data_IF_242477527004
#
_entry.id   IF_242477527004
#
_cell.length_a   1.000
_cell.length_b   1.000
_cell.length_c   1.000
_cell.angle_alpha   90.00
_cell.angle_beta   90.00
_cell.angle_gamma   90.00
#
_symmetry.space_group_name_H-M   'P 1'
#
loop_
_entity.id
_entity.type
_entity.pdbx_description
1 polymer ?
#
# COMPACT_ATOMS: atom_id res chain seq x y z
N UNK A 1 -9.36 -3.63 0.74
CA UNK A 1 -9.70 -5.08 0.94
C UNK A 1 -11.09 -5.44 0.87
N UNK A 2 -11.39 -5.52 2.34
CA UNK A 2 -12.42 -6.05 2.69
C UNK A 2 -14.38 -5.49 2.10
N UNK A 3 -14.35 -4.29 1.96
CA UNK A 3 -15.11 -3.45 1.35
C UNK A 3 -15.11 -4.14 -0.58
N UNK A 4 -13.79 -3.96 -1.23
CA UNK A 4 -13.81 -4.62 -2.29
C UNK A 4 -14.55 -6.36 -2.53
N UNK A 5 -13.59 -6.86 -1.88
CA UNK A 5 -14.23 -8.07 -1.65
C UNK A 5 -15.78 -8.29 -1.37
N UNK A 6 -16.69 -7.79 -0.52
CA UNK A 6 -17.81 -7.31 -0.90
C UNK A 6 -19.08 -6.79 -1.34
N UNK A 7 -18.21 -6.51 -2.40
CA UNK A 7 -18.75 -5.54 -3.37
C UNK A 7 -18.91 -4.22 -3.37
N UNK A 8 -19.06 -3.86 -2.25
CA UNK A 8 -18.94 -2.29 -1.64
C UNK A 8 -17.89 -1.58 -1.65
N UNK A 9 -18.45 0.24 -2.04
CA UNK A 9 -17.90 1.22 -2.28
C UNK A 9 -17.02 1.97 -1.08
N UNK A 10 -15.52 1.39 -0.81
CA UNK A 10 -14.99 1.88 -0.22
C UNK A 10 -15.23 3.40 0.32
N UNK A 11 -15.30 4.18 -0.81
CA UNK A 11 -15.44 6.11 -0.36
C UNK A 11 -16.91 5.97 -0.36
N UNK A 12 -17.77 5.49 -0.28
CA UNK A 12 -19.15 5.55 0.49
C UNK A 12 -19.01 5.58 1.65
N UNK A 13 -17.97 4.34 2.31
CA UNK A 13 -18.36 3.84 3.40
C UNK A 13 -17.52 5.02 4.45
N UNK A 14 -16.25 5.13 3.77
CA UNK A 14 -15.00 5.97 4.40
C UNK A 14 -16.19 7.57 4.94
N UNK A 15 -16.74 7.91 3.81
CA UNK A 15 -17.90 9.13 4.20
C UNK A 15 -18.91 9.07 4.98
N UNK A 16 -19.54 8.00 5.24
CA UNK A 16 -20.18 7.19 6.10
C UNK A 16 -19.73 7.42 7.19
N UNK A 17 -18.35 7.07 7.57
CA UNK A 17 -17.45 7.20 8.87
C UNK A 17 -17.44 7.88 9.58
N UNK A 18 -17.36 9.15 8.78
CA UNK A 18 -16.96 10.86 8.73
C UNK A 18 -18.01 11.55 9.21
N UNK A 19 -18.76 10.99 8.29
CA UNK A 19 -20.44 12.25 8.50
C UNK A 19 -20.88 12.35 9.85
N UNK A 20 -20.58 13.80 10.30
CA UNK A 20 -21.17 14.39 11.53
C UNK A 20 -20.19 13.84 12.52
N UNK A 21 -18.75 13.35 12.59
CA UNK A 21 -18.35 12.52 13.52
C UNK A 21 -16.81 13.10 13.36
N UNK A 22 -16.53 14.15 14.47
CA UNK A 22 -15.18 15.21 14.33
C UNK A 22 -14.17 14.27 14.58
N UNK A 23 -13.96 13.41 15.64
CA UNK A 23 -12.55 12.42 15.75
C UNK A 23 -12.20 12.11 14.45
N UNK A 24 -12.88 11.56 13.64
CA UNK A 24 -12.46 10.55 12.58
C UNK A 24 -12.31 11.47 10.99
N UNK A 25 -12.43 12.91 11.31
CA UNK A 25 -12.03 13.94 10.42
C UNK A 25 -10.55 14.19 9.85
N UNK A 26 -9.14 13.35 10.58
CA UNK A 26 -8.47 13.65 10.06
C UNK A 26 -8.20 11.94 9.51
N UNK A 27 -8.92 11.07 9.40
CA UNK A 27 -8.73 9.32 8.60
C UNK A 27 -8.48 9.37 7.72
N UNK A 28 -7.41 8.52 7.24
CA UNK A 28 -6.41 8.89 5.91
C UNK A 28 -7.42 8.06 5.50
N UNK A 29 -7.46 8.22 4.13
CA UNK A 29 -7.77 7.61 2.51
C UNK A 29 -6.89 6.38 2.55
N UNK A 30 -7.32 5.46 1.45
CA UNK A 30 -6.78 4.31 1.46
C UNK A 30 -5.26 4.34 0.84
N UNK A 31 -4.74 3.34 0.60
CA UNK A 31 -3.31 3.46 -0.34
C UNK A 31 -2.07 2.94 1.44
N UNK A 32 -1.19 2.89 0.27
CA UNK A 32 -0.29 2.51 1.01
C UNK A 32 0.42 3.40 2.00
N UNK A 33 0.75 2.42 2.94
CA UNK A 33 1.31 3.47 3.96
C UNK A 33 3.24 3.56 3.84
N UNK A 34 4.00 3.96 3.64
CA UNK A 34 5.39 3.38 3.43
C UNK A 34 5.71 4.71 3.92
N UNK A 35 7.73 4.71 4.51
CA UNK A 35 8.48 5.49 4.67
C UNK A 35 9.19 4.68 5.66
N UNK A 36 10.64 4.94 6.61
CA UNK A 36 11.17 3.91 7.15
C UNK A 36 10.76 4.57 8.34
N UNK A 37 10.33 5.38 8.68
CA UNK A 37 9.56 5.33 10.29
C UNK A 37 8.72 4.30 10.80
N UNK A 38 7.36 3.81 10.29
CA UNK A 38 6.32 3.17 10.19
C UNK A 38 7.18 2.16 10.72
N UNK A 39 7.69 1.38 9.27
CA UNK A 39 8.19 -0.09 9.51
C UNK A 39 9.43 -0.38 10.77
N UNK A 40 10.60 0.71 10.62
CA UNK A 40 11.58 0.36 11.60
C UNK A 40 10.67 0.46 12.61
N UNK A 41 9.87 1.50 13.53
CA UNK A 41 9.45 1.49 14.36
C UNK A 41 8.99 0.36 15.08
N UNK A 42 8.37 -0.20 14.08
CA UNK A 42 7.38 -0.90 14.52
C UNK A 42 7.55 -2.44 14.47
N UNK A 43 8.84 -2.45 14.00
CA UNK A 43 9.65 -3.55 14.12
C UNK A 43 10.50 -3.81 15.30
N UNK A 44 11.06 -2.34 15.81
CA UNK A 44 11.87 -2.29 16.77
C UNK A 44 10.80 -2.55 17.83
N UNK A 45 9.95 -1.97 17.94
CA UNK A 45 9.12 -2.35 19.60
C UNK A 45 8.28 -3.85 19.21
N UNK A 46 8.49 -4.26 18.23
CA UNK A 46 7.93 -5.97 18.43
C UNK A 46 9.09 -6.46 19.05
N UNK A 47 10.49 -6.49 18.11
CA UNK A 47 11.18 -6.71 19.18
C UNK A 47 11.79 -6.92 20.54
N UNK A 48 11.49 -5.29 21.33
CA UNK A 48 11.72 -4.89 22.31
C UNK A 48 10.72 -5.47 23.17
N UNK A 49 9.31 -5.75 22.65
CA UNK A 49 8.23 -6.73 23.26
C UNK A 49 8.38 -8.67 22.98
N UNK A 50 9.42 -8.81 22.73
CA UNK A 50 9.50 -10.21 22.67
C UNK A 50 8.37 -10.41 21.55
N UNK A 51 8.13 -9.91 20.63
CA UNK A 51 7.50 -10.72 19.74
C UNK A 51 5.87 -10.31 20.65
N UNK A 52 5.59 -9.53 21.25
CA UNK A 52 4.28 -9.80 22.16
C UNK A 52 3.22 -7.81 21.71
N UNK A 53 3.75 -7.80 20.36
CA UNK A 53 3.41 -6.28 20.06
C UNK A 53 2.46 -7.12 18.49
N UNK A 54 1.00 -7.63 18.99
CA UNK A 54 0.52 -8.33 17.93
C UNK A 54 0.33 -7.33 16.54
N UNK A 55 -0.86 -6.12 17.16
CA UNK A 55 -1.16 -5.60 16.71
C UNK A 55 0.20 -4.64 15.52
N UNK A 56 1.05 -4.29 15.91
CA UNK A 56 2.20 -3.51 15.05
C UNK A 56 2.52 -4.20 13.90
N UNK A 57 2.81 -6.11 14.23
CA UNK A 57 2.63 -7.00 13.26
C UNK A 57 1.22 -7.28 12.07
N UNK A 58 0.53 -7.32 12.78
CA UNK A 58 -0.73 -7.30 12.02
C UNK A 58 -0.95 -5.94 10.84
N UNK A 59 -0.74 -4.81 11.80
CA UNK A 59 -0.55 -3.33 10.87
C UNK A 59 0.50 -3.84 9.58
N UNK A 60 1.58 -4.09 9.96
CA UNK A 60 2.91 -4.08 9.01
C UNK A 60 2.30 -5.07 7.65
N UNK A 61 1.47 -6.69 7.95
CA UNK A 61 1.23 -7.46 7.44
C UNK A 61 0.30 -6.83 6.74
N UNK A 62 -1.34 -6.29 6.81
CA UNK A 62 -1.97 -5.60 6.04
C UNK A 62 -1.41 -4.35 4.73
N UNK A 63 -0.63 -3.43 5.64
CA UNK A 63 0.10 -2.88 4.49
C UNK A 63 1.09 -3.53 3.63
N UNK A 64 2.18 -4.53 3.75
CA UNK A 64 2.76 -4.80 2.88
C UNK A 64 1.97 -5.67 1.95
N UNK A 65 0.88 -6.05 2.46
CA UNK A 65 0.21 -7.79 1.75
C UNK A 65 -0.67 -6.58 0.48
N UNK A 66 -0.84 -5.37 1.04
CA UNK A 66 -1.58 -4.62 0.18
C UNK A 66 -0.85 -4.49 -1.71
N UNK A 67 0.48 -4.59 -1.60
CA UNK A 67 0.93 -4.93 -2.88
C UNK A 67 0.71 -6.43 -3.80
N UNK A 68 0.59 -7.27 -3.10
CA UNK A 68 0.43 -8.67 -3.50
C UNK A 68 -1.59 -8.60 -3.62
N UNK A 69 -2.09 -8.23 -2.92
CA UNK A 69 -3.36 -7.67 -3.58
C UNK A 69 -3.72 -7.40 -4.90
N UNK A 70 -2.60 -6.09 -5.05
CA UNK A 70 -3.14 -4.98 -6.52
C UNK A 70 -2.39 -5.79 -7.25
N UNK A 71 -1.59 -6.47 -7.52
CA UNK A 71 -1.18 -7.74 -8.38
C UNK A 71 -1.77 -8.68 -8.68
N UNK A 72 -2.79 -9.51 -8.03
CA UNK A 72 -3.32 -10.09 -8.01
C UNK A 72 -4.99 -9.94 -9.07
N UNK A 73 -4.64 -8.41 -8.31
CA UNK A 73 -5.98 -7.70 -9.27
C UNK A 73 -5.86 -7.53 -10.26
N UNK A 74 -4.71 -6.53 -10.60
CA UNK A 74 -4.44 -6.89 -12.37
C UNK A 74 -4.40 -7.80 -12.72
N UNK A 75 -3.85 -8.90 -12.24
CA UNK A 75 -3.72 -10.24 -12.69
C UNK A 75 -5.79 -10.56 -13.28
N UNK A 76 -6.43 -10.71 -12.53
CA UNK A 76 -7.67 -11.22 -12.85
C UNK A 76 -8.25 -10.13 -13.79
N UNK A 77 -8.05 -9.06 -13.82
CA UNK A 77 -8.40 -8.08 -14.48
C UNK A 77 -8.34 -8.00 -16.18
N UNK A 78 -6.78 -8.67 -16.12
CA UNK A 78 -5.78 -8.44 -17.35
C UNK A 78 -4.99 -9.10 -17.39
N UNK A 79 -4.48 -9.61 -19.31
CA UNK A 79 -3.74 -10.45 -19.02
C UNK A 79 -1.86 -10.15 -19.30
N UNK A 80 -1.70 -9.81 -18.03
CA UNK A 80 -0.44 -8.79 -17.83
C UNK A 80 0.66 -9.38 -18.55
N UNK A 81 0.93 -10.33 -18.70
CA UNK A 81 2.05 -10.91 -18.96
C UNK A 81 2.54 -10.57 -20.39
N UNK A 82 1.31 -9.67 -21.65
CA UNK A 82 1.86 -9.70 -22.52
C UNK A 82 1.70 -7.95 -22.58
N UNK A 83 1.80 -7.50 -21.31
CA UNK A 83 1.10 -5.94 -21.31
C UNK A 83 2.03 -5.13 -20.51
N UNK A 84 2.39 -3.91 -20.98
CA UNK A 84 3.31 -3.12 -20.25
C UNK A 84 2.68 -2.39 -19.46
N UNK A 85 3.30 -2.12 -17.92
CA UNK A 85 2.15 -1.48 -16.93
C UNK A 85 3.18 -0.66 -16.68
N UNK A 86 2.60 0.67 -15.85
CA UNK A 86 3.24 1.68 -16.07
C UNK A 86 2.80 2.03 -14.77
N UNK A 87 3.74 2.32 -13.82
CA UNK A 87 3.63 3.12 -12.18
C UNK A 87 4.19 4.39 -12.39
N UNK A 88 3.15 4.99 -11.61
CA UNK A 88 3.54 7.13 -11.91
C UNK A 88 3.72 6.90 -10.12
N UNK A 89 4.53 7.49 -9.43
CA UNK A 89 4.93 7.64 -8.26
C UNK A 89 5.95 6.30 -8.00
N UNK A 90 7.12 6.91 -7.47
CA UNK A 90 7.97 6.26 -6.94
C UNK A 90 8.41 6.40 -5.04
N UNK A 91 8.56 7.60 -5.14
CA UNK A 91 8.59 7.78 -3.85
C UNK A 91 7.50 7.46 -2.68
N UNK A 92 8.30 7.53 -1.42
CA UNK A 92 7.21 6.98 -0.47
C UNK A 92 6.04 7.67 0.23
N UNK A 93 5.82 8.57 -0.47
CA UNK A 93 4.96 10.00 -0.13
C UNK A 93 5.18 11.10 -1.42
N UNK A 94 3.81 11.86 -1.35
CA UNK A 94 4.23 12.94 -2.76
C UNK A 94 5.34 13.97 -1.70
N UNK A 95 5.19 14.45 -2.89
CA UNK A 95 6.27 16.07 -2.55
C UNK A 95 7.79 15.79 -2.33
N UNK A 96 8.38 13.84 -2.21
CA UNK A 96 9.52 14.40 -1.34
C UNK A 96 10.35 13.48 -2.75
N UNK A 97 11.86 13.21 -2.54
CA UNK A 97 12.54 12.03 -3.26
C UNK A 97 13.10 11.44 -2.27
N UNK A 98 12.09 10.83 -1.31
CA UNK A 98 12.70 9.72 -0.28
C UNK A 98 12.10 8.84 -0.84
N UNK A 99 12.76 7.38 -1.49
CA UNK A 99 12.52 6.17 -1.93
C UNK A 99 12.52 5.04 -0.81
N UNK A 100 13.04 5.13 0.27
CA UNK A 100 13.47 4.27 1.62
C UNK A 100 12.44 3.94 2.05
N UNK A 101 12.28 2.52 1.62
CA UNK A 101 11.13 1.58 2.28
C UNK A 101 9.06 2.36 1.43
N UNK A 102 9.95 2.30 0.37
CA UNK A 102 8.64 3.17 -0.92
C UNK A 102 8.09 1.40 -1.20
N UNK A 103 6.68 1.35 -1.26
CA UNK A 103 5.95 0.16 -1.20
C UNK A 103 6.01 -0.21 -2.90
N UNK A 104 6.08 1.58 -3.50
CA UNK A 104 6.34 1.29 -5.10
C UNK A 104 7.00 0.09 -5.80
N UNK A 105 8.10 0.36 -4.91
CA UNK A 105 9.61 -0.33 -5.90
C UNK A 105 9.45 -1.89 -5.44
N UNK A 106 8.31 -2.29 -4.50
CA UNK A 106 7.68 -3.38 -3.71
C UNK A 106 6.72 -4.43 -5.39
N UNK A 107 6.23 -3.25 -5.26
CA UNK A 107 5.25 -3.63 -6.24
C UNK A 107 5.62 -3.50 -7.76
N UNK A 108 6.80 -2.43 -8.37
CA UNK A 108 7.71 -2.98 -9.17
C UNK A 108 7.91 -4.29 -9.48
N UNK A 109 8.77 -5.03 -8.55
CA UNK A 109 9.25 -5.84 -8.42
C UNK A 109 8.55 -7.23 -8.34
N UNK A 110 7.44 -7.13 -7.83
CA UNK A 110 6.17 -8.23 -7.77
C UNK A 110 5.70 -8.38 -9.25
N UNK A 111 5.26 -7.07 -9.83
CA UNK A 111 5.03 -6.65 -11.03
C UNK A 111 6.01 -7.39 -12.33
N UNK A 112 6.79 -7.38 -12.44
CA UNK A 112 8.36 -7.66 -13.41
C UNK A 112 8.49 -9.53 -13.45
N UNK A 113 8.07 -9.65 -12.48
CA UNK A 113 7.93 -11.76 -12.37
C UNK A 113 6.83 -12.09 -13.25
N UNK A 114 5.35 -11.24 -13.36
CA UNK A 114 4.84 -11.35 -14.06
C UNK A 114 3.85 -10.74 -15.08
N UNK A 115 4.27 -9.33 -15.63
CA UNK A 115 4.20 -8.73 -16.87
C UNK A 115 5.11 -8.33 -17.35
N UNK A 116 4.85 -8.30 -19.12
CA UNK A 116 5.92 -7.86 -19.82
C UNK A 116 6.99 -7.22 -19.55
N UNK A 117 6.31 -5.85 -19.48
CA UNK A 117 7.52 -4.71 -19.00
C UNK A 117 7.05 -4.00 -17.99
N UNK A 118 7.99 -3.85 -17.07
CA UNK A 118 7.33 -2.38 -15.90
C UNK A 118 7.82 -0.54 -16.42
N UNK A 119 7.44 0.15 -16.55
CA UNK A 119 7.86 0.87 -16.62
C UNK A 119 7.65 2.06 -15.29
N UNK A 120 8.49 2.91 -15.20
CA UNK A 120 8.29 3.97 -13.44
C UNK A 120 8.70 5.35 -14.27
N UNK A 121 7.77 6.46 -13.71
CA UNK A 121 8.11 7.57 -13.27
C UNK A 121 7.24 7.94 -11.89
N UNK A 122 8.75 9.38 -11.22
CA UNK A 122 8.30 9.91 -10.60
C UNK A 122 9.04 11.53 -10.84
N UNK A 123 8.22 12.43 -10.81
CA UNK A 123 8.83 13.59 -10.75
C UNK A 123 9.74 14.13 -9.79
N UNK A 124 10.07 13.68 -8.96
CA UNK A 124 11.25 13.85 -7.59
C UNK A 124 12.27 12.73 -7.57
N UNK A 125 12.14 11.63 -8.16
CA UNK A 125 12.89 10.37 -7.89
C UNK A 125 13.83 10.07 -9.70
#
# INVERSE_FOLDING_TARGET
MIAKSAGADYQAIIRAMKQNYPRAGSFPGPGFSAGPCLFKDTMQLAAYARNQFGLGHAAMQVNEGLVLQLVDDLRRAYEISNMTVGLLGMAFKAEVDDTRASLSYKLKHALEICARKVLTTDPFV
#
